data_IF_277728927346
#
_entry.id   IF_277728927346
#
_cell.length_a   1.000
_cell.length_b   1.000
_cell.length_c   1.000
_cell.angle_alpha   90.00
_cell.angle_beta   90.00
_cell.angle_gamma   90.00
#
_symmetry.space_group_name_H-M   'P 1'
#
loop_
_entity.id
_entity.type
_entity.pdbx_description
1 polymer ?
#
# COMPACT_ATOMS: atom_id res chain seq x y z
N UNK A 1 31.87 -11.83 -5.89
CA UNK A 1 31.33 -11.28 -5.22
C UNK A 1 29.41 -11.40 -5.65
N UNK A 2 28.91 -11.81 -4.72
CA UNK A 2 27.22 -11.85 -5.26
C UNK A 2 27.09 -10.49 -5.15
N UNK A 3 26.11 -9.80 -6.22
CA UNK A 3 25.77 -8.94 -6.54
C UNK A 3 25.05 -8.27 -5.58
N UNK A 4 25.41 -6.94 -5.17
CA UNK A 4 24.75 -6.22 -3.91
C UNK A 4 23.65 -5.83 -4.64
N UNK A 5 23.45 -5.47 -6.01
CA UNK A 5 22.57 -5.08 -6.56
C UNK A 5 21.14 -6.00 -6.60
N UNK A 6 21.50 -7.18 -6.92
CA UNK A 6 20.58 -8.43 -6.71
C UNK A 6 20.01 -8.34 -5.46
N UNK A 7 20.23 -8.73 -4.65
CA UNK A 7 20.17 -8.19 -2.78
C UNK A 7 18.67 -7.21 -2.74
N UNK A 8 19.51 -5.94 -3.30
CA UNK A 8 18.54 -4.93 -2.83
C UNK A 8 17.58 -4.78 -3.62
N UNK A 9 17.03 -5.41 -5.07
CA UNK A 9 16.29 -5.86 -5.95
C UNK A 9 15.08 -6.81 -5.56
N UNK A 10 15.68 -7.39 -5.23
CA UNK A 10 14.56 -8.83 -4.21
C UNK A 10 14.34 -8.33 -2.77
N UNK A 11 15.23 -7.28 -1.95
CA UNK A 11 14.14 -6.22 -0.97
C UNK A 11 12.95 -5.70 -1.53
N UNK A 12 13.79 -4.40 -2.62
CA UNK A 12 12.35 -3.99 -2.78
C UNK A 12 11.40 -4.67 -3.75
N UNK A 13 11.45 -6.03 -3.72
CA UNK A 13 10.22 -6.18 -4.50
C UNK A 13 9.18 -6.95 -2.94
N UNK A 14 10.29 -7.83 -2.23
CA UNK A 14 9.49 -8.13 -1.26
C UNK A 14 8.93 -7.02 -0.17
N UNK A 15 9.25 -5.76 0.23
CA UNK A 15 8.43 -4.82 0.89
C UNK A 15 7.20 -4.28 -0.29
N UNK A 16 7.75 -4.24 -1.35
CA UNK A 16 6.16 -4.10 -2.37
C UNK A 16 5.09 -5.27 -2.14
N UNK A 17 5.60 -6.22 -2.88
CA UNK A 17 4.82 -7.44 -2.51
C UNK A 17 3.95 -7.59 -1.08
N UNK A 18 4.78 -6.97 -0.54
CA UNK A 18 3.70 -7.21 1.15
C UNK A 18 2.78 -5.85 1.45
N UNK A 19 3.32 -4.66 1.24
CA UNK A 19 2.36 -3.36 0.93
C UNK A 19 1.15 -3.86 0.00
N UNK A 20 1.24 -4.10 -1.39
CA UNK A 20 0.54 -4.63 -2.26
C UNK A 20 -0.71 -5.67 -1.38
N UNK A 21 -0.23 -7.12 -0.77
CA UNK A 21 -0.83 -7.87 0.05
C UNK A 21 -1.69 -6.73 1.40
N UNK A 22 -1.48 -6.31 1.84
CA UNK A 22 -2.14 -5.23 2.48
C UNK A 22 -3.17 -4.08 1.92
N UNK A 23 -2.64 -3.83 0.96
CA UNK A 23 -3.65 -3.20 0.60
C UNK A 23 -4.59 -4.21 -1.07
N UNK A 24 -4.62 -5.08 -0.99
CA UNK A 24 -5.20 -6.34 -1.47
C UNK A 24 -6.32 -7.01 0.06
N UNK A 25 -5.74 -7.29 1.30
CA UNK A 25 -6.75 -7.07 2.41
C UNK A 25 -7.57 -6.14 2.37
N UNK A 26 -7.04 -5.13 2.58
CA UNK A 26 -8.24 -3.97 2.57
C UNK A 26 -9.29 -4.00 1.67
N UNK A 27 -8.87 -3.91 0.50
CA UNK A 27 -10.05 -3.73 -0.83
C UNK A 27 -11.34 -5.46 -0.45
N UNK A 28 -10.58 -6.23 -0.10
CA UNK A 28 -11.39 -7.42 -0.11
C UNK A 28 -11.90 -7.25 1.22
N UNK A 29 -11.74 -6.54 2.23
CA UNK A 29 -12.91 -6.30 3.17
C UNK A 29 -14.18 -5.21 3.12
N UNK A 30 -13.33 -3.99 2.26
CA UNK A 30 -13.78 -3.23 1.89
C UNK A 30 -15.29 -3.94 0.94
N UNK A 31 -14.98 -5.01 0.25
CA UNK A 31 -15.80 -5.15 -0.62
C UNK A 31 -17.27 -5.89 -0.15
N UNK A 32 -16.15 -6.93 1.02
CA UNK A 32 -17.51 -8.14 1.52
C UNK A 32 -18.53 -7.10 2.25
N UNK A 33 -17.89 -5.78 3.00
CA UNK A 33 -18.88 -4.76 3.47
C UNK A 33 -19.93 -3.96 2.50
N UNK A 34 -19.29 -3.82 1.39
CA UNK A 34 -20.34 -3.24 0.47
C UNK A 34 -21.23 -4.39 0.19
N UNK A 35 -21.18 -5.68 0.00
CA UNK A 35 -21.83 -6.38 -0.44
C UNK A 35 -22.70 -6.86 0.56
N UNK A 36 -22.16 -6.57 2.19
CA UNK A 36 -23.23 -6.73 3.54
C UNK A 36 -24.01 -5.70 3.78
N UNK A 37 -24.02 -4.50 3.00
CA UNK A 37 -24.72 -3.50 3.37
C UNK A 37 -25.75 -3.35 2.41
N UNK A 38 -27.13 -2.96 3.26
CA UNK A 38 -27.95 -2.40 2.26
C UNK A 38 -28.54 -1.10 2.81
N UNK A 39 -28.06 -0.27 3.03
CA UNK A 39 -27.95 1.18 3.48
C UNK A 39 -28.24 1.77 1.97
N UNK A 40 -28.82 2.42 1.67
CA UNK A 40 -28.94 3.23 0.27
C UNK A 40 -28.16 5.13 0.67
N UNK A 41 -26.94 5.18 -0.07
CA UNK A 41 -26.72 6.97 -0.12
C UNK A 41 -25.42 6.83 0.16
N UNK A 42 -25.13 8.00 1.42
CA UNK A 42 -23.81 8.31 1.53
C UNK A 42 -22.72 7.70 2.01
N UNK A 43 -23.41 6.13 2.75
CA UNK A 43 -22.49 4.95 3.59
C UNK A 43 -22.03 4.41 2.28
N UNK A 44 -22.27 3.94 0.98
CA UNK A 44 -22.02 3.20 0.22
C UNK A 44 -21.21 3.58 -0.67
N UNK A 45 -21.71 5.08 -0.84
CA UNK A 45 -20.56 5.72 -1.80
C UNK A 45 -19.45 5.93 -1.12
N UNK A 46 -19.26 6.36 0.04
CA UNK A 46 -18.03 6.21 0.65
C UNK A 46 -16.99 4.83 0.66
N UNK A 47 -17.52 3.84 0.58
CA UNK A 47 -16.98 2.87 0.53
C UNK A 47 -16.73 2.74 -0.57
N UNK A 48 -17.06 2.96 -1.77
CA UNK A 48 -16.71 2.75 -3.00
C UNK A 48 -15.65 3.61 -3.90
N UNK A 49 -15.91 4.81 -3.13
CA UNK A 49 -14.84 5.79 -3.25
C UNK A 49 -13.43 5.16 -2.86
N UNK A 50 -13.35 4.56 -1.61
CA UNK A 50 -12.30 4.12 -1.33
C UNK A 50 -11.73 3.18 -1.53
N UNK A 51 -12.46 2.21 -2.44
CA UNK A 51 -12.23 1.19 -2.72
C UNK A 51 -11.29 1.40 -4.16
N UNK A 52 -11.91 2.72 -5.12
CA UNK A 52 -11.41 3.14 -6.03
C UNK A 52 -10.02 4.12 -5.92
N UNK A 53 -9.84 4.44 -4.75
CA UNK A 53 -8.47 4.95 -4.22
C UNK A 53 -7.53 3.95 -3.73
N UNK A 54 -8.23 2.67 -3.27
CA UNK A 54 -6.94 1.99 -3.00
C UNK A 54 -6.67 1.04 -3.97
N UNK A 55 -7.31 1.16 -5.20
CA UNK A 55 -6.85 0.53 -6.33
C UNK A 55 -5.99 1.14 -7.03
N UNK A 56 -6.17 2.60 -6.75
CA UNK A 56 -5.58 3.36 -7.98
C UNK A 56 -4.06 3.70 -6.99
N UNK A 57 -4.16 4.15 -5.78
CA UNK A 57 -2.36 3.93 -4.72
C UNK A 57 -2.08 1.81 -4.97
N UNK A 58 -2.56 0.98 -5.28
CA UNK A 58 -2.01 0.14 -5.51
C UNK A 58 -1.19 0.31 -7.01
N UNK A 59 -1.97 0.76 -7.68
CA UNK A 59 -1.07 0.87 -9.20
C UNK A 59 -0.22 1.90 -9.03
N UNK A 60 -0.22 3.06 -8.47
CA UNK A 60 1.16 3.94 -7.95
C UNK A 60 2.04 2.99 -7.22
N UNK A 61 1.92 2.26 -6.03
CA UNK A 61 2.82 1.66 -5.88
C UNK A 61 3.85 0.78 -6.59
N UNK A 62 3.20 -0.13 -7.26
CA UNK A 62 3.80 -0.95 -8.65
C UNK A 62 4.71 -0.10 -9.43
N UNK A 63 4.06 1.19 -10.10
CA UNK A 63 4.73 1.97 -10.95
C UNK A 63 6.20 2.18 -10.43
N UNK A 64 5.94 2.67 -9.30
CA UNK A 64 7.11 3.74 -8.60
C UNK A 64 8.17 2.23 -7.66
N UNK A 65 7.64 1.31 -7.89
CA UNK A 65 8.58 0.16 -7.41
C UNK A 65 9.19 -0.60 -8.56
N UNK A 66 8.53 -0.46 -9.42
CA UNK A 66 9.27 -1.12 -10.98
C UNK A 66 10.20 -0.04 -11.57
N UNK A 67 9.77 1.55 -11.14
CA UNK A 67 11.00 2.42 -11.57
C UNK A 67 12.41 2.58 -10.76
N UNK A 68 11.52 1.97 -9.22
CA UNK A 68 12.87 1.69 -8.25
C UNK A 68 14.33 0.89 -8.47
N UNK A 69 13.75 -0.06 -9.07
CA UNK A 69 14.63 -1.61 -9.34
C UNK A 69 15.45 -0.80 -10.20
N UNK A 70 15.36 0.08 -11.26
CA UNK A 70 16.39 0.48 -12.45
C UNK A 70 17.15 1.66 -11.78
N UNK A 71 17.28 2.07 -10.36
CA UNK A 71 18.05 3.22 -10.36
C UNK A 71 18.78 2.88 -8.40
N UNK A 72 19.43 2.30 -8.76
CA UNK A 72 20.14 1.45 -7.43
C UNK A 72 20.70 1.99 -6.47
N UNK A 73 21.58 3.59 -6.73
CA UNK A 73 22.30 3.69 -5.79
C UNK A 73 21.94 4.76 -4.51
N UNK A 74 20.62 5.12 -4.87
CA UNK A 74 19.80 5.69 -3.36
C UNK A 74 18.75 4.44 -2.57
N UNK A 75 18.83 3.35 -2.75
CA UNK A 75 17.97 2.43 -2.62
C UNK A 75 18.23 1.59 -0.96
N UNK A 76 19.29 2.08 -0.74
CA UNK A 76 19.55 1.36 0.87
C UNK A 76 18.88 2.03 1.85
N UNK A 77 19.18 3.58 2.13
CA UNK A 77 17.98 4.45 2.94
C UNK A 77 16.46 4.09 2.91
N UNK A 78 16.29 4.34 1.19
CA UNK A 78 14.51 3.96 1.01
C UNK A 78 14.42 2.30 1.17
N UNK A 79 15.09 1.65 1.81
CA UNK A 79 14.47 0.43 1.82
C UNK A 79 14.16 0.04 3.05
N UNK A 80 14.81 1.28 4.22
CA UNK A 80 14.48 0.71 6.00
C UNK A 80 13.03 1.29 5.88
N UNK A 81 12.99 2.83 5.26
CA UNK A 81 11.57 3.25 5.59
C UNK A 81 10.57 2.58 4.70
N UNK A 82 10.90 1.87 3.48
CA UNK A 82 10.04 1.20 3.15
C UNK A 82 9.12 -0.38 3.95
N UNK A 83 10.51 -1.00 4.63
CA UNK A 83 9.99 -1.87 5.27
C UNK A 83 9.08 -1.31 6.80
N UNK A 84 9.41 -0.37 7.03
CA UNK A 84 8.59 0.91 8.15
C UNK A 84 6.93 0.80 7.86
N UNK A 85 7.04 0.95 6.73
CA UNK A 85 6.05 1.92 5.94
C UNK A 85 4.98 0.27 5.57
N UNK A 86 5.70 -0.84 5.50
CA UNK A 86 4.72 -1.94 5.04
C UNK A 86 4.18 -2.41 6.56
N UNK A 87 4.94 -2.40 7.36
CA UNK A 87 4.75 -3.21 8.81
C UNK A 87 3.82 -2.40 8.93
N UNK A 88 3.73 -0.96 9.45
CA UNK A 88 1.98 -0.11 9.66
C UNK A 88 1.10 -0.59 8.25
N UNK A 89 1.10 -0.20 7.48
CA UNK A 89 0.19 -1.03 6.25
C UNK A 89 -0.77 -2.53 6.66
N UNK A 90 0.29 -3.48 6.86
CA UNK A 90 -0.32 -4.80 7.51
C UNK A 90 -0.73 -4.85 8.93
N UNK A 91 -0.48 -3.99 9.91
CA UNK A 91 -0.64 -3.73 11.11
C UNK A 91 -2.21 -3.15 10.94
N UNK A 92 -2.45 -1.96 9.84
CA UNK A 92 -3.61 -1.29 9.41
C UNK A 92 -4.15 -1.89 9.14
N UNK A 93 -4.41 -3.50 8.27
CA UNK A 93 -5.39 -3.75 7.62
C UNK A 93 -5.48 -4.96 8.32
N UNK A 94 -4.77 -5.56 9.22
CA UNK A 94 -5.54 -6.49 10.28
C UNK A 94 -6.38 -6.38 11.35
N UNK A 95 -6.56 -5.27 11.95
CA UNK A 95 -7.00 -5.00 12.72
C UNK A 95 -8.78 -4.46 12.24
N UNK A 96 -9.04 -4.78 11.52
CA UNK A 96 -10.60 -4.21 10.44
C UNK A 96 -11.69 -4.91 11.71
N UNK A 97 -11.94 -4.53 12.78
CA UNK A 97 -13.28 -5.29 13.49
C UNK A 97 -14.63 -4.42 13.45
N UNK A 98 -14.50 -2.89 13.11
CA UNK A 98 -15.96 -2.33 12.79
C UNK A 98 -15.85 -1.49 11.80
N UNK A 99 -16.98 -0.98 11.15
CA UNK A 99 -17.31 -0.26 9.89
C UNK A 99 -16.57 1.43 9.90
N UNK A 100 -16.53 2.09 11.52
CA UNK A 100 -16.25 3.20 11.49
C UNK A 100 -14.54 3.04 11.13
N UNK A 101 -14.35 1.87 11.89
CA UNK A 101 -12.37 1.65 11.45
C UNK A 101 -12.20 0.95 10.45
N UNK A 102 -13.37 0.54 9.90
CA UNK A 102 -12.81 0.16 8.23
C UNK A 102 -12.29 1.25 7.42
N UNK A 103 -13.16 2.53 7.69
CA UNK A 103 -13.15 3.78 6.73
C UNK A 103 -11.80 4.38 7.65
N UNK A 104 -11.60 4.82 9.06
CA UNK A 104 -10.54 5.60 9.43
C UNK A 104 -9.09 4.84 9.04
N UNK A 105 -9.07 3.50 8.99
CA UNK A 105 -7.84 2.58 8.60
C UNK A 105 -7.53 2.48 6.84
N UNK A 106 -9.01 2.51 6.59
CA UNK A 106 -8.30 2.37 4.60
C UNK A 106 -7.72 3.97 4.15
N UNK A 107 -8.37 5.08 5.27
CA UNK A 107 -7.71 6.24 5.54
C UNK A 107 -6.01 6.27 5.82
N UNK A 108 -5.63 5.69 6.67
CA UNK A 108 -4.10 5.78 6.93
C UNK A 108 -3.57 4.61 6.31
N UNK A 109 -4.26 3.53 5.75
CA UNK A 109 -3.33 3.11 4.46
C UNK A 109 -3.03 3.76 3.44
N UNK A 110 -3.87 4.64 2.52
CA UNK A 110 -3.36 5.53 1.50
C UNK A 110 -2.85 6.49 1.80
N UNK A 111 -2.72 6.91 2.69
CA UNK A 111 -1.40 7.77 3.24
C UNK A 111 -0.24 7.35 3.56
N UNK A 112 -0.47 6.17 4.08
CA UNK A 112 0.93 5.58 4.01
C UNK A 112 1.59 4.71 2.67
N UNK A 113 0.52 3.66 2.10
CA UNK A 113 0.71 3.90 0.17
C UNK A 113 1.08 5.44 -0.69
N UNK A 114 0.56 6.75 -0.04
CA UNK A 114 1.35 7.63 -0.44
C UNK A 114 2.68 8.10 -0.13
N UNK A 115 3.06 7.55 0.91
CA UNK A 115 4.39 7.74 1.87
C UNK A 115 5.01 6.93 1.03
N UNK A 116 5.02 5.71 0.75
CA UNK A 116 5.49 4.77 -0.15
C UNK A 116 5.94 5.12 -1.25
N UNK A 117 5.16 5.29 -2.26
CA UNK A 117 5.18 6.38 -3.65
C UNK A 117 6.07 7.00 -3.26
N UNK A 118 5.87 7.93 -2.81
CA UNK A 118 6.56 8.96 -2.66
C UNK A 118 8.19 8.79 -2.20
N UNK A 119 8.52 8.05 -1.27
CA UNK A 119 9.69 7.67 -0.80
C UNK A 119 10.63 7.35 -1.92
N UNK A 120 9.83 6.20 -2.98
CA UNK A 120 10.47 5.89 -3.75
C UNK A 120 10.65 6.79 -5.28
N UNK A 121 9.51 7.74 -5.33
CA UNK A 121 10.08 8.67 -6.64
C UNK A 121 10.92 9.43 -6.05
N UNK A 122 10.80 10.02 -5.22
CA UNK A 122 11.94 11.26 -4.64
C UNK A 122 13.19 11.00 -5.05
N UNK A 123 13.72 9.84 -4.87
CA UNK A 123 15.03 9.31 -4.94
C UNK A 123 15.01 8.31 -6.16
N UNK A 124 14.37 8.82 -7.32
CA UNK A 124 14.66 8.56 -8.60
C UNK A 124 14.99 9.72 -9.39
N UNK A 125 14.76 10.67 -9.09
CA UNK A 125 15.35 12.12 -9.48
C UNK A 125 16.63 12.80 -9.04
#
# INVERSE_FOLDING_TARGET
MPDDTSQHVEKINSERNKMLEALFTAQSIILAEIAATTSAGPYLSRLVDRRNAITMERNQVIDAADAAVLNLPTVQAALSNLEKLTKEATAEANVMKTTTDKITRATNLLNIAHKFTDLITTRLE
#
